data_IF_524375259439
#
_entry.id   IF_524375259439
#
_cell.length_a   1.000
_cell.length_b   1.000
_cell.length_c   1.000
_cell.angle_alpha   90.00
_cell.angle_beta   90.00
_cell.angle_gamma   90.00
#
_symmetry.space_group_name_H-M   'P 1'
#
loop_
_entity.id
_entity.type
_entity.pdbx_description
1 polymer ?
#
# COMPACT_ATOMS: atom_id res chain seq x y z
N UNK A 1 -13.98 -16.11 -36.00
CA UNK A 1 -13.27 -15.07 -35.96
C UNK A 1 -12.99 -14.52 -34.32
N UNK A 2 -11.86 -15.06 -34.11
CA UNK A 2 -11.43 -14.51 -32.30
C UNK A 2 -10.90 -13.01 -32.48
N UNK A 3 -11.77 -12.38 -31.70
CA UNK A 3 -11.88 -10.65 -31.50
C UNK A 3 -10.40 -10.09 -31.03
N UNK A 4 -9.92 -9.46 -31.93
CA UNK A 4 -8.30 -8.60 -31.53
C UNK A 4 -8.27 -7.74 -30.42
N UNK A 5 -9.91 -7.79 -29.78
CA UNK A 5 -9.66 -7.09 -28.41
C UNK A 5 -9.32 -7.51 -27.25
N UNK A 6 -9.70 -9.06 -27.22
CA UNK A 6 -9.69 -9.83 -26.15
C UNK A 6 -8.34 -10.61 -26.45
N UNK A 7 -7.66 -10.63 -27.77
CA UNK A 7 -5.77 -11.07 -27.53
C UNK A 7 -5.11 -9.95 -27.10
N UNK A 8 -5.57 -8.59 -27.05
CA UNK A 8 -4.93 -7.44 -26.44
C UNK A 8 -5.24 -7.27 -25.17
N UNK A 9 -6.55 -8.03 -24.59
CA UNK A 9 -7.14 -7.41 -22.98
C UNK A 9 -6.08 -8.88 -22.52
N UNK A 10 -5.92 -9.99 -22.95
CA UNK A 10 -4.89 -10.45 -22.13
C UNK A 10 -3.30 -10.45 -22.28
N UNK A 11 -3.38 -10.02 -23.23
CA UNK A 11 -1.61 -9.11 -23.66
C UNK A 11 -0.89 -8.25 -22.35
N UNK A 12 -2.14 -7.52 -22.11
CA UNK A 12 -2.35 -6.45 -21.04
C UNK A 12 -2.74 -7.24 -19.44
N UNK A 13 -3.01 -7.97 -19.64
CA UNK A 13 -3.65 -8.87 -18.33
C UNK A 13 -2.18 -10.00 -17.90
N UNK A 14 -1.62 -10.94 -18.92
CA UNK A 14 -0.58 -11.40 -18.84
C UNK A 14 1.05 -10.61 -18.54
N UNK A 15 0.40 -9.53 -18.81
CA UNK A 15 2.31 -8.70 -18.73
C UNK A 15 1.89 -7.99 -17.49
N UNK A 16 0.86 -7.34 -16.93
CA UNK A 16 0.64 -6.94 -15.58
C UNK A 16 0.29 -8.13 -14.30
N UNK A 17 0.05 -9.18 -15.03
CA UNK A 17 -0.11 -10.04 -14.09
C UNK A 17 1.82 -10.25 -13.69
N UNK A 18 1.77 -10.29 -15.25
CA UNK A 18 3.32 -11.14 -15.33
C UNK A 18 4.54 -9.66 -14.32
N UNK A 19 4.11 -8.60 -14.37
CA UNK A 19 5.11 -8.15 -13.61
C UNK A 19 4.20 -7.68 -11.89
N UNK A 20 3.26 -8.10 -11.69
CA UNK A 20 3.13 -8.71 -10.17
C UNK A 20 3.15 -10.08 -9.88
N UNK A 21 3.49 -10.72 -10.72
CA UNK A 21 4.18 -12.13 -10.40
C UNK A 21 5.32 -12.07 -10.61
N UNK A 22 5.82 -11.47 -11.03
CA UNK A 22 7.82 -11.30 -11.43
C UNK A 22 7.89 -10.61 -10.07
N UNK A 23 7.27 -9.47 -9.32
CA UNK A 23 7.54 -8.78 -8.20
C UNK A 23 7.25 -9.32 -7.33
N UNK A 24 5.98 -10.51 -7.24
CA UNK A 24 5.47 -11.99 -5.94
C UNK A 24 6.26 -12.89 -6.04
N UNK A 25 7.12 -13.41 -7.37
CA UNK A 25 7.94 -14.30 -7.62
C UNK A 25 9.58 -13.88 -6.98
N UNK A 26 10.24 -12.19 -7.43
CA UNK A 26 10.62 -11.98 -6.74
C UNK A 26 10.89 -11.93 -4.97
N UNK A 27 9.78 -11.74 -4.37
CA UNK A 27 9.31 -11.73 -2.77
C UNK A 27 9.42 -12.72 -3.04
N UNK A 28 8.65 -14.03 -3.54
CA UNK A 28 8.58 -15.51 -3.09
C UNK A 28 10.52 -16.09 -2.85
N UNK A 29 11.04 -16.13 -4.10
CA UNK A 29 12.32 -16.39 -4.00
C UNK A 29 13.20 -15.65 -2.83
N UNK A 30 12.93 -14.17 -2.58
CA UNK A 30 13.72 -13.58 -1.73
C UNK A 30 13.44 -14.02 0.00
N UNK A 31 12.04 -14.23 0.08
CA UNK A 31 11.20 -14.91 1.06
C UNK A 31 11.53 -16.56 1.27
N UNK A 32 11.79 -17.63 0.24
CA UNK A 32 11.79 -18.40 0.65
C UNK A 32 13.09 -19.08 1.15
N UNK A 33 14.19 -18.34 0.84
CA UNK A 33 15.59 -18.49 1.88
C UNK A 33 15.58 -18.01 3.37
N UNK A 34 15.02 -16.72 3.62
CA UNK A 34 14.36 -16.28 4.45
C UNK A 34 13.72 -17.19 5.76
N UNK A 35 12.40 -17.70 5.17
CA UNK A 35 11.94 -18.69 5.48
C UNK A 35 12.51 -20.27 6.20
N UNK A 36 13.15 -20.60 5.29
CA UNK A 36 14.28 -21.86 5.11
C UNK A 36 15.15 -21.44 6.70
N UNK A 37 15.32 -20.00 6.53
CA UNK A 37 16.16 -19.78 8.13
C UNK A 37 16.00 -19.65 8.89
N UNK A 38 14.34 -19.26 9.06
CA UNK A 38 13.64 -19.02 10.11
C UNK A 38 13.67 -20.05 10.62
N UNK A 39 13.20 -21.52 9.82
CA UNK A 39 13.31 -22.71 9.73
C UNK A 39 14.22 -24.23 10.66
N UNK A 40 15.44 -22.92 9.80
CA UNK A 40 16.17 -23.86 10.50
C UNK A 40 17.14 -22.93 12.17
N UNK A 41 16.93 -21.73 12.38
CA UNK A 41 18.21 -21.16 13.09
C UNK A 41 17.02 -20.86 14.48
N UNK A 42 15.76 -20.82 15.05
CA UNK A 42 15.38 -21.39 15.44
C UNK A 42 15.90 -20.32 17.26
N UNK A 43 17.34 -20.87 17.62
CA UNK A 43 17.83 -20.71 18.73
C UNK A 43 18.71 -19.36 19.12
N UNK A 44 18.44 -18.57 17.69
CA UNK A 44 19.58 -17.63 17.64
C UNK A 44 19.07 -16.28 18.03
N UNK A 45 18.78 -15.60 19.40
CA UNK A 45 18.32 -14.06 19.40
C UNK A 45 18.89 -13.18 18.96
N UNK A 46 20.15 -13.16 18.46
CA UNK A 46 20.66 -12.25 17.61
C UNK A 46 20.45 -12.17 15.95
N UNK A 47 19.90 -13.39 15.51
CA UNK A 47 19.51 -13.47 13.77
C UNK A 47 18.26 -13.24 13.65
N UNK A 48 17.50 -12.90 14.77
CA UNK A 48 16.07 -12.56 14.36
C UNK A 48 15.79 -10.87 14.60
N UNK A 49 16.58 -9.95 15.33
CA UNK A 49 16.35 -8.80 15.25
C UNK A 49 17.21 -8.58 13.61
N UNK A 50 18.41 -8.95 13.66
CA UNK A 50 18.96 -9.01 12.19
C UNK A 50 18.11 -9.14 10.98
N UNK A 51 17.02 -10.16 10.41
CA UNK A 51 16.23 -11.00 9.66
C UNK A 51 15.07 -9.89 9.73
N UNK A 52 14.74 -10.18 10.77
CA UNK A 52 12.99 -9.29 11.13
C UNK A 52 12.80 -7.89 10.65
N UNK A 53 14.25 -7.28 11.39
CA UNK A 53 14.19 -5.75 11.33
C UNK A 53 14.35 -4.89 9.41
N UNK A 54 15.02 -5.70 8.57
CA UNK A 54 14.95 -5.09 7.39
C UNK A 54 13.45 -5.73 6.72
N UNK A 55 13.19 -7.34 6.93
CA UNK A 55 12.04 -7.63 6.53
C UNK A 55 10.38 -6.34 6.50
N UNK A 56 10.71 -5.86 8.06
CA UNK A 56 9.74 -4.69 8.85
C UNK A 56 9.91 -3.69 7.73
N UNK A 57 11.22 -2.84 7.30
CA UNK A 57 11.71 -1.73 6.85
C UNK A 57 10.83 -1.88 5.48
N UNK A 58 11.57 -3.19 4.49
CA UNK A 58 11.01 -2.98 3.53
C UNK A 58 9.37 -3.62 3.22
N UNK A 59 8.83 -3.83 3.90
CA UNK A 59 7.23 -3.78 3.91
C UNK A 59 6.62 -2.66 4.35
N UNK A 60 7.52 -1.77 5.09
CA UNK A 60 6.75 -0.44 5.24
C UNK A 60 6.95 -0.08 4.14
N UNK A 61 8.29 -0.11 3.26
CA UNK A 61 8.46 0.69 2.08
C UNK A 61 7.56 0.58 0.64
N UNK A 62 7.02 -1.18 0.90
CA UNK A 62 6.22 -1.20 -0.27
C UNK A 62 4.91 -0.43 -0.11
N UNK A 63 4.27 -0.84 1.54
CA UNK A 63 3.04 -0.48 1.49
C UNK A 63 2.79 1.06 1.22
N UNK A 64 3.96 1.59 2.05
CA UNK A 64 3.52 3.36 1.87
C UNK A 64 3.53 3.88 0.63
N UNK A 65 4.80 2.90 -0.78
CA UNK A 65 4.78 3.50 -1.83
C UNK A 65 3.47 2.84 -2.49
N UNK A 66 3.33 2.00 -2.06
CA UNK A 66 2.06 0.75 -2.92
C UNK A 66 0.42 2.30 -2.76
N UNK A 67 0.41 2.77 -1.12
CA UNK A 67 -0.51 3.46 -1.30
C UNK A 67 -0.40 4.92 -1.79
N UNK A 68 0.40 5.29 -1.90
CA UNK A 68 0.73 6.66 -2.83
C UNK A 68 0.52 6.25 -4.23
N UNK A 69 0.80 5.54 -4.75
CA UNK A 69 0.85 4.90 -6.28
C UNK A 69 -0.33 5.24 -6.88
N UNK A 70 -0.90 4.33 -5.94
CA UNK A 70 -2.96 4.41 -6.22
C UNK A 70 -3.56 5.07 -5.72
N UNK A 71 -2.68 6.05 -4.90
CA UNK A 71 -3.44 7.54 -4.73
C UNK A 71 -3.38 8.40 -5.47
N UNK A 72 -2.11 8.55 -6.31
CA UNK A 72 -1.73 9.31 -7.50
C UNK A 72 -2.82 8.94 -8.98
N UNK A 73 -2.57 7.75 -9.13
CA UNK A 73 -3.12 6.75 -10.22
C UNK A 73 -5.06 7.58 -9.89
N UNK A 74 -5.33 7.54 -8.60
CA UNK A 74 -6.95 7.51 -8.36
C UNK A 74 -7.71 8.93 -8.84
N UNK A 75 -6.44 9.95 -8.25
CA UNK A 75 -6.35 11.23 -8.58
C UNK A 75 -6.20 11.35 -10.00
N UNK A 76 -5.57 11.02 -11.09
CA UNK A 76 -5.25 11.16 -12.29
C UNK A 76 -6.53 10.71 -12.82
N UNK A 77 -7.09 9.46 -12.77
CA UNK A 77 -8.62 8.89 -12.96
C UNK A 77 -9.68 10.35 -12.81
N UNK A 78 -9.54 10.71 -11.46
CA UNK A 78 -10.98 11.92 -11.29
C UNK A 78 -10.51 12.71 -12.57
N UNK A 79 -9.17 13.49 -12.37
CA UNK A 79 -9.25 14.43 -13.51
C UNK A 79 -9.47 14.08 -15.25
N UNK A 80 -9.06 12.92 -14.99
CA UNK A 80 -9.04 12.35 -16.64
C UNK A 80 -10.44 12.35 -16.83
N UNK A 81 -11.07 11.73 -16.06
CA UNK A 81 -12.77 11.24 -16.32
C UNK A 81 -13.98 13.18 -16.08
N UNK A 82 -12.58 13.90 -16.07
CA UNK A 82 -13.76 15.38 -15.96
C UNK A 82 -13.03 15.71 -17.52
N UNK A 83 -12.08 15.33 -17.91
CA UNK A 83 -11.69 16.06 -19.23
C UNK A 83 -12.77 15.29 -20.68
N UNK A 84 -12.74 16.58 -21.33
CA UNK A 84 -13.66 15.87 -22.74
C UNK A 84 -12.96 15.10 -23.36
N UNK A 85 -13.54 14.05 -24.01
CA UNK A 85 -13.39 12.23 -24.30
C UNK A 85 -11.82 12.70 -25.93
N UNK A 86 -11.45 13.77 -26.09
CA UNK A 86 -10.41 14.36 -26.93
C UNK A 86 -9.40 14.00 -26.31
N UNK A 87 -9.75 15.20 -25.07
CA UNK A 87 -8.49 15.06 -24.11
C UNK A 87 -8.13 14.18 -23.23
N UNK A 88 -8.67 13.34 -22.96
CA UNK A 88 -8.38 12.20 -22.15
C UNK A 88 -7.02 10.89 -22.36
N UNK A 89 -6.17 10.99 -21.69
CA UNK A 89 -4.87 10.55 -21.52
C UNK A 89 -4.89 9.23 -20.49
N UNK A 90 -4.51 8.29 -21.37
CA UNK A 90 -4.45 6.91 -20.72
C UNK A 90 -2.89 7.17 -19.91
N UNK A 91 -2.59 6.84 -18.59
CA UNK A 91 -1.15 6.47 -18.40
C UNK A 91 -0.30 5.17 -18.95
N UNK A 92 0.48 5.95 -19.52
CA UNK A 92 1.37 4.66 -20.58
C UNK A 92 1.99 3.96 -19.35
N UNK A 93 2.46 2.54 -19.39
CA UNK A 93 3.42 1.50 -18.90
C UNK A 93 4.06 2.16 -18.04
N UNK A 94 4.74 3.16 -19.41
CA UNK A 94 6.56 3.56 -18.93
C UNK A 94 6.10 4.56 -17.70
N UNK A 95 5.52 5.47 -17.98
CA UNK A 95 4.49 6.56 -16.95
C UNK A 95 4.47 5.75 -15.69
N UNK A 96 3.55 5.21 -15.47
CA UNK A 96 3.40 3.82 -14.30
C UNK A 96 4.34 3.66 -13.72
N UNK A 97 5.48 3.09 -14.74
CA UNK A 97 6.90 2.59 -14.45
C UNK A 97 8.12 3.95 -13.72
N UNK A 98 7.86 4.62 -14.19
CA UNK A 98 8.64 5.90 -13.49
C UNK A 98 7.86 6.25 -12.56
N UNK A 99 6.77 6.43 -12.30
CA UNK A 99 5.95 6.93 -11.12
C UNK A 99 6.15 6.02 -10.01
N UNK A 100 6.22 4.35 -9.88
CA UNK A 100 6.48 3.44 -9.40
C UNK A 100 8.16 3.94 -8.46
N UNK A 101 8.92 3.74 -9.45
CA UNK A 101 10.57 3.64 -9.14
C UNK A 101 10.69 4.77 -8.06
N UNK A 102 10.33 6.16 -8.60
CA UNK A 102 9.80 7.86 -8.33
C UNK A 102 9.73 7.71 -6.69
N UNK A 103 7.80 6.96 -6.85
CA UNK A 103 7.51 6.99 -5.37
C UNK A 103 8.56 6.11 -4.23
N UNK A 104 8.62 4.92 -4.92
CA UNK A 104 9.63 4.36 -4.27
C UNK A 104 11.13 4.72 -3.54
N UNK A 105 11.66 5.57 -4.23
CA UNK A 105 12.84 5.64 -4.08
C UNK A 105 12.78 7.14 -3.26
N UNK A 106 11.75 7.59 -3.04
CA UNK A 106 11.20 8.73 -2.33
C UNK A 106 11.01 8.52 -0.84
N UNK A 107 10.21 7.30 -1.01
CA UNK A 107 9.98 6.90 0.58
C UNK A 107 11.26 6.29 1.41
N UNK A 108 12.07 5.49 0.12
CA UNK A 108 13.37 4.92 0.90
C UNK A 108 14.77 6.08 1.04
N UNK A 109 14.52 6.98 0.62
CA UNK A 109 15.18 7.96 0.72
C UNK A 109 14.65 8.44 2.20
N UNK A 110 13.72 8.96 2.45
CA UNK A 110 12.99 9.60 3.22
C UNK A 110 13.33 8.90 4.40
N UNK A 111 13.14 6.97 4.62
CA UNK A 111 13.64 6.61 5.65
C UNK A 111 15.10 7.06 5.71
N UNK A 112 15.85 6.75 4.89
CA UNK A 112 17.57 6.89 5.12
C UNK A 112 17.64 8.48 5.92
N UNK A 113 17.31 9.52 5.46
CA UNK A 113 17.32 10.69 5.72
C UNK A 113 16.80 10.79 7.46
N UNK A 114 15.64 10.08 7.86
CA UNK A 114 15.50 10.42 9.24
C UNK A 114 16.09 9.13 9.71
N UNK A 115 16.29 7.94 9.29
CA UNK A 115 17.60 7.49 9.81
C UNK A 115 18.96 7.75 10.34
N UNK A 116 19.40 8.26 9.37
CA UNK A 116 20.74 9.40 9.54
C UNK A 116 20.71 10.65 10.69
N UNK A 117 19.22 11.06 10.75
CA UNK A 117 19.13 11.85 11.92
C UNK A 117 19.05 11.49 13.26
N UNK A 118 18.21 10.12 13.29
CA UNK A 118 18.23 9.76 14.75
C UNK A 118 19.53 9.05 14.84
N UNK A 119 20.42 8.36 13.45
CA UNK A 119 21.89 8.16 14.86
C UNK A 119 22.77 9.37 15.01
N UNK A 120 22.46 10.49 14.49
CA UNK A 120 23.32 11.61 14.57
C UNK A 120 22.91 12.17 16.04
N UNK A 121 21.25 12.47 16.62
CA UNK A 121 21.06 12.18 17.70
C UNK A 121 21.71 11.60 19.08
N UNK A 122 21.51 10.33 18.29
CA UNK A 122 22.17 9.29 19.26
C UNK A 122 23.62 9.19 19.77
N UNK A 123 24.31 9.43 18.60
CA UNK A 123 25.88 10.29 19.51
C UNK A 123 26.20 11.27 19.92
N UNK A 124 25.25 12.26 20.32
CA UNK A 124 24.95 13.50 20.53
C UNK A 124 24.47 13.70 22.04
N UNK A 125 23.93 12.27 22.63
CA UNK A 125 23.31 12.04 23.90
C UNK A 125 21.96 13.03 24.45
N UNK A 126 21.52 13.94 23.22
CA UNK A 126 20.61 14.86 24.00
C UNK A 126 19.44 14.14 23.46
N UNK A 127 18.41 13.85 24.81
CA UNK A 127 16.84 13.24 24.74
C UNK A 127 16.23 13.86 24.02
N UNK A 128 16.65 15.52 24.01
CA UNK A 128 15.04 16.58 23.58
C UNK A 128 15.87 16.45 21.86
N UNK A 129 16.50 15.93 21.53
CA UNK A 129 16.91 16.50 19.76
C UNK A 129 16.60 14.81 18.94
N UNK A 130 15.82 13.98 20.04
CA UNK A 130 15.09 12.51 19.12
C UNK A 130 13.81 13.48 18.65
N UNK A 131 13.12 14.63 19.42
CA UNK A 131 11.79 15.09 19.23
C UNK A 131 11.73 15.54 17.72
N UNK A 132 12.84 16.16 16.89
CA UNK A 132 12.84 16.64 15.92
C UNK A 132 12.85 15.40 14.93
N UNK A 133 13.56 14.39 14.48
CA UNK A 133 13.43 13.84 13.80
C UNK A 133 12.28 13.00 13.62
N UNK A 134 11.91 12.69 15.18
CA UNK A 134 10.24 11.92 15.32
C UNK A 134 9.28 13.12 14.57
N UNK A 135 9.15 14.24 15.06
CA UNK A 135 8.28 14.94 14.02
C UNK A 135 8.05 15.29 12.68
N UNK A 136 9.61 14.99 12.14
CA UNK A 136 9.32 14.77 10.73
C UNK A 136 8.82 13.32 9.87
N UNK A 137 9.45 12.97 10.42
CA UNK A 137 8.75 11.35 10.25
C UNK A 137 7.04 11.39 10.28
N UNK A 138 6.86 11.91 11.53
CA UNK A 138 4.92 11.97 11.36
C UNK A 138 3.90 13.08 10.60
N UNK A 139 4.81 13.57 10.63
CA UNK A 139 4.49 14.93 9.85
C UNK A 139 4.28 14.65 8.42
N UNK A 140 5.11 13.49 7.81
CA UNK A 140 5.35 13.05 6.59
C UNK A 140 3.94 11.45 6.90
N UNK A 141 4.20 11.65 7.37
CA UNK A 141 3.19 9.92 7.30
C UNK A 141 1.86 10.61 7.27
N UNK A 142 1.44 11.52 8.05
CA UNK A 142 0.38 12.60 8.01
C UNK A 142 -0.09 12.69 6.75
N UNK A 143 0.78 13.78 6.13
CA UNK A 143 0.53 14.11 4.75
C UNK A 143 0.15 12.48 3.58
N UNK A 144 1.09 11.33 3.72
CA UNK A 144 0.38 10.65 3.17
C UNK A 144 -0.86 9.79 2.87
N UNK A 145 -1.09 9.67 4.46
CA UNK A 145 -2.71 9.42 5.20
C UNK A 145 -3.59 10.49 4.48
N UNK A 146 -3.38 11.80 3.97
CA UNK A 146 -4.30 12.87 3.95
C UNK A 146 -4.14 12.31 2.10
N UNK A 147 -3.55 12.18 1.62
CA UNK A 147 -3.29 11.70 -0.01
C UNK A 147 -4.14 10.64 -0.53
N UNK A 148 -4.20 9.14 0.72
CA UNK A 148 -4.82 8.52 0.58
C UNK A 148 -6.34 8.34 0.90
N UNK A 149 -6.87 9.57 1.61
CA UNK A 149 -8.41 9.83 1.61
C UNK A 149 -8.82 10.86 0.75
N UNK A 150 -7.63 11.58 -0.35
CA UNK A 150 -8.34 12.83 -0.96
C UNK A 150 -8.20 12.03 -1.99
N UNK A 151 -7.58 10.36 -2.50
CA UNK A 151 -6.91 9.41 -3.46
C UNK A 151 -9.03 9.21 -3.51
N UNK A 152 -9.26 8.25 -2.39
CA UNK A 152 -10.95 7.59 -2.10
C UNK A 152 -11.78 8.66 -2.35
N UNK A 153 -11.88 9.53 -1.73
CA UNK A 153 -12.82 10.24 -2.09
C UNK A 153 -13.22 10.57 -3.48
N UNK A 154 -11.75 11.24 -4.41
CA UNK A 154 -11.66 10.81 -5.84
C UNK A 154 -12.76 9.77 -6.37
N UNK A 155 -12.20 8.51 -5.77
CA UNK A 155 -12.96 7.13 -6.48
C UNK A 155 -14.10 7.41 -6.06
N UNK A 156 -14.75 8.02 -5.22
CA UNK A 156 -16.25 8.10 -4.83
C UNK A 156 -16.35 9.49 -5.87
N UNK A 157 -16.23 10.32 -6.09
CA UNK A 157 -16.40 11.45 -7.60
C UNK A 157 -16.55 10.69 -8.87
N UNK A 158 -15.87 10.13 -9.40
CA UNK A 158 -15.65 9.02 -10.34
C UNK A 158 -17.15 8.25 -10.78
N UNK A 159 -18.02 8.97 -11.85
CA UNK A 159 -19.28 8.26 -12.15
C UNK A 159 -19.32 7.34 -13.52
N UNK A 160 -17.99 7.42 -14.14
CA UNK A 160 -17.55 6.68 -14.97
C UNK A 160 -17.03 4.84 -15.00
N UNK A 161 -17.19 3.90 -14.85
CA UNK A 161 -16.86 2.44 -14.90
C UNK A 161 -15.03 2.45 -15.20
N UNK A 162 -14.69 1.77 -14.59
CA UNK A 162 -13.29 1.44 -15.00
C UNK A 162 -13.03 0.92 -16.03
N UNK A 163 -12.43 1.52 -16.85
CA UNK A 163 -11.56 1.28 -18.53
C UNK A 163 -10.97 0.07 -18.67
N UNK A 164 -10.69 -0.37 -17.55
CA UNK A 164 -9.44 -1.71 -17.08
C UNK A 164 -10.14 -2.40 -15.78
N UNK A 165 -9.73 -3.92 -16.29
CA UNK A 165 -9.31 -4.97 -14.85
C UNK A 165 -8.62 -4.11 -13.65
N UNK A 166 -7.36 -3.45 -13.89
CA UNK A 166 -6.32 -2.81 -13.44
C UNK A 166 -6.95 -1.77 -12.42
N UNK A 167 -7.59 -0.78 -13.19
CA UNK A 167 -7.82 0.41 -12.66
C UNK A 167 -9.29 0.08 -11.99
N UNK A 168 -9.97 -1.19 -12.09
CA UNK A 168 -10.86 -1.68 -11.11
C UNK A 168 -10.14 -2.02 -9.47
N UNK A 169 -9.50 -2.60 -9.80
CA UNK A 169 -8.91 -3.28 -8.82
C UNK A 169 -8.07 -2.38 -8.04
N UNK A 170 -7.21 -1.24 -8.70
CA UNK A 170 -6.85 0.10 -7.84
C UNK A 170 -7.68 0.99 -6.99
N UNK A 171 -8.96 1.19 -8.13
CA UNK A 171 -10.08 1.51 -7.07
C UNK A 171 -10.69 1.23 -5.94
N UNK A 172 -10.89 -0.16 -6.40
CA UNK A 172 -11.07 -1.38 -4.87
C UNK A 172 -10.37 -0.96 -4.00
N UNK A 173 -9.34 -1.23 -3.86
CA UNK A 173 -8.00 -1.59 -2.70
C UNK A 173 -8.01 -0.02 -2.53
N UNK A 174 -8.08 1.00 -2.98
CA UNK A 174 -8.00 2.64 -2.39
C UNK A 174 -9.17 2.64 -1.34
N UNK A 175 -10.41 2.23 -2.17
CA UNK A 175 -11.72 2.03 -1.07
C UNK A 175 -11.61 1.37 -0.17
N UNK A 176 -10.77 0.57 -0.24
CA UNK A 176 -10.90 -0.46 1.21
C UNK A 176 -9.64 -0.02 1.92
N UNK A 177 -8.89 0.33 1.60
CA UNK A 177 -7.62 0.98 2.02
C UNK A 177 -7.63 2.40 2.90
N UNK A 178 -8.78 3.09 2.80
CA UNK A 178 -9.51 4.08 2.86
C UNK A 178 -10.36 3.85 3.73
N UNK A 179 -11.15 3.48 3.85
CA UNK A 179 -12.34 3.27 4.77
C UNK A 179 -12.25 2.24 5.90
N UNK A 180 -11.24 1.38 5.86
CA UNK A 180 -10.49 0.46 6.61
C UNK A 180 -9.87 2.13 7.89
N UNK A 181 -8.82 2.50 7.28
CA UNK A 181 -7.91 3.41 7.87
C UNK A 181 -8.82 4.77 8.64
N UNK A 182 -9.80 5.27 7.52
CA UNK A 182 -10.38 6.84 7.80
C UNK A 182 -10.65 6.45 9.48
N UNK A 183 -11.69 5.71 9.55
CA UNK A 183 -12.65 5.60 10.95
C UNK A 183 -11.22 5.37 12.33
N UNK A 184 -10.10 4.38 11.92
CA UNK A 184 -9.09 4.05 12.89
C UNK A 184 -8.47 5.48 12.85
N UNK A 185 -7.88 6.52 11.99
CA UNK A 185 -7.09 7.80 12.46
C UNK A 185 -8.13 8.73 12.89
N UNK A 186 -9.63 8.34 12.56
CA UNK A 186 -10.18 9.03 13.86
C UNK A 186 -10.89 8.89 14.79
N UNK A 187 -10.53 7.74 15.55
CA UNK A 187 -10.38 6.61 16.72
C UNK A 187 -9.29 7.28 17.49
N UNK A 188 -8.04 7.38 16.56
CA UNK A 188 -7.00 7.78 16.89
C UNK A 188 -6.73 8.97 17.30
N UNK A 189 -7.16 10.06 17.08
CA UNK A 189 -7.15 11.54 17.09
C UNK A 189 -8.08 11.77 18.25
N UNK A 190 -9.19 10.83 18.30
CA UNK A 190 -10.16 11.24 19.40
C UNK A 190 -8.95 10.23 20.88
N UNK A 191 -8.46 9.19 20.93
CA UNK A 191 -7.52 8.36 21.88
C UNK A 191 -6.59 9.91 22.34
N UNK A 192 -6.16 10.71 21.19
CA UNK A 192 -5.07 11.92 21.98
C UNK A 192 -5.97 12.77 22.65
N UNK A 193 -6.87 13.13 21.80
CA UNK A 193 -8.22 14.38 22.58
C UNK A 193 -8.36 13.72 23.83
N UNK A 194 -8.41 12.35 23.89
CA UNK A 194 -9.09 12.57 25.48
C UNK A 194 -7.92 11.48 26.30
N UNK A 195 -6.88 11.70 26.28
CA UNK A 195 -5.79 10.98 27.15
C UNK A 195 -5.75 9.61 27.17
N UNK A 196 -6.49 9.00 26.68
CA UNK A 196 -7.00 7.70 26.55
C UNK A 196 -5.82 5.97 26.03
N UNK A 197 -4.99 5.81 26.22
CA UNK A 197 -3.98 4.83 25.94
C UNK A 197 -3.50 4.71 24.85
N UNK A 198 -2.94 5.98 24.40
CA UNK A 198 -1.51 6.54 23.55
C UNK A 198 -0.93 5.16 22.90
N UNK A 199 0.03 4.39 23.66
CA UNK A 199 0.55 3.52 23.42
C UNK A 199 -0.04 2.21 22.90
N UNK A 200 -1.17 1.85 22.91
CA UNK A 200 -2.31 0.65 22.71
C UNK A 200 -2.67 0.97 21.11
N UNK A 201 -3.14 2.43 21.25
CA UNK A 201 -3.75 2.52 20.20
C UNK A 201 -2.54 3.30 19.08
N UNK A 202 -1.29 3.53 19.50
CA UNK A 202 -0.09 3.77 18.50
C UNK A 202 0.22 2.27 17.96
N UNK A 203 0.39 1.13 18.70
CA UNK A 203 0.77 0.10 18.51
C UNK A 203 -0.17 -0.46 16.75
N UNK A 204 -1.37 -0.43 17.52
CA UNK A 204 -3.09 -0.97 16.52
C UNK A 204 -2.88 -0.04 15.48
N UNK A 205 -2.71 0.97 14.96
CA UNK A 205 -2.32 1.55 13.85
C UNK A 205 -0.90 1.27 13.34
N UNK A 206 -0.18 1.64 13.98
CA UNK A 206 1.33 0.55 13.51
C UNK A 206 0.66 -1.09 12.66
N UNK A 207 0.38 -1.58 13.48
CA UNK A 207 -0.15 -3.20 12.90
C UNK A 207 -1.24 -2.72 11.59
N UNK A 208 -2.20 -2.37 11.34
CA UNK A 208 -3.07 -1.93 10.60
C UNK A 208 -2.44 -1.48 9.64
N UNK A 209 -1.44 -0.46 9.38
CA UNK A 209 -0.28 0.20 8.24
C UNK A 209 0.62 -0.89 7.97
N UNK A 210 1.08 -1.74 8.84
CA UNK A 210 1.32 -2.61 8.14
C UNK A 210 0.95 -3.78 6.85
N UNK A 211 -0.18 -4.50 7.68
CA UNK A 211 -0.78 -5.26 7.43
C UNK A 211 -1.61 -5.62 5.95
N UNK A 212 -2.47 -4.05 6.32
CA UNK A 212 -3.55 -3.78 5.46
C UNK A 212 -3.70 -3.93 4.35
N UNK A 213 -2.75 -3.35 3.82
CA UNK A 213 -1.77 -3.39 2.20
C UNK A 213 -2.01 -4.72 1.54
N UNK A 214 -1.34 -5.41 2.37
CA UNK A 214 -0.95 -6.86 1.61
C UNK A 214 -1.89 -7.89 2.07
N UNK A 215 -3.24 -7.58 2.59
CA UNK A 215 -4.26 -8.34 3.18
C UNK A 215 -5.19 -7.77 2.34
N UNK A 216 -5.62 -6.52 1.81
CA UNK A 216 -6.47 -6.37 0.52
C UNK A 216 -6.30 -6.81 -0.65
N UNK A 217 -4.74 -7.21 -1.35
CA UNK A 217 -3.84 -7.43 -2.09
C UNK A 217 -4.47 -8.82 -2.26
N UNK A 218 -4.23 -9.61 -1.78
CA UNK A 218 -4.32 -11.14 -1.22
C UNK A 218 -5.64 -11.59 -1.20
N UNK A 219 -7.18 -10.71 -0.70
CA UNK A 219 -7.95 -11.03 -1.06
C UNK A 219 -9.19 -10.42 -1.81
N UNK A 220 -7.90 -9.92 -2.65
CA UNK A 220 -8.43 -9.39 -4.40
C UNK A 220 -7.80 -10.57 -4.79
N UNK A 221 -6.84 -10.81 -4.91
CA UNK A 221 -6.34 -11.86 -5.58
C UNK A 221 -7.18 -13.71 -5.29
N UNK A 222 -7.73 -13.56 -4.59
CA UNK A 222 -8.41 -15.13 -4.17
C UNK A 222 -9.77 -14.61 -4.68
N UNK A 223 -10.53 -13.35 -4.35
CA UNK A 223 -11.68 -12.98 -4.88
C UNK A 223 -11.64 -13.64 -6.84
N UNK A 224 -10.73 -12.95 -7.07
CA UNK A 224 -10.06 -13.27 -8.39
C UNK A 224 -10.22 -14.77 -8.98
N UNK A 225 -9.65 -15.22 -8.26
CA UNK A 225 -9.29 -16.75 -7.99
C UNK A 225 -10.19 -17.95 -8.25
N UNK A 226 -11.48 -17.31 -7.03
CA UNK A 226 -12.61 -18.07 -6.84
C UNK A 226 -13.81 -17.42 -7.10
N UNK A 227 -14.28 -16.96 -7.97
CA UNK A 227 -15.85 -16.24 -7.93
C UNK A 227 -16.53 -16.87 -7.32
N UNK A 228 -16.53 -18.14 -7.37
CA UNK A 228 -18.18 -19.32 -6.86
C UNK A 228 -17.84 -19.57 -5.55
N UNK A 229 -16.60 -19.30 -4.69
CA UNK A 229 -16.62 -19.56 -3.59
C UNK A 229 -17.56 -19.08 -2.21
N UNK A 230 -17.55 -17.78 -2.92
CA UNK A 230 -18.29 -16.73 -1.56
C UNK A 230 -19.66 -16.48 -2.22
N UNK A 231 -20.39 -17.42 -2.36
CA UNK A 231 -21.91 -16.99 -2.81
C UNK A 231 -22.43 -16.71 -1.69
N UNK A 232 -23.31 -15.50 -1.94
CA UNK A 232 -24.71 -15.58 -0.64
C UNK A 232 -25.39 -16.35 -0.52
N UNK A 233 -25.69 -17.35 0.27
CA UNK A 233 -26.96 -18.72 0.05
C UNK A 233 -28.14 -17.72 0.36
N UNK A 234 -28.50 -17.66 -0.56
CA UNK A 234 -29.76 -16.91 -0.54
C UNK A 234 -30.62 -17.55 0.17
N UNK A 235 -31.26 -17.64 1.56
CA UNK A 235 -31.99 -18.12 2.41
C UNK A 235 -33.34 -17.62 2.04
N UNK A 236 -34.03 -18.31 0.85
CA UNK A 236 -34.96 -18.28 1.00
C UNK A 236 -35.93 -18.83 2.03
N UNK A 237 -36.52 -17.91 2.35
CA UNK A 237 -37.25 -18.12 3.53
C UNK A 237 -38.60 -18.54 2.86
N UNK A 238 -39.60 -19.52 3.63
CA UNK A 238 -40.70 -19.77 3.04
C UNK A 238 -41.94 -19.18 3.28
#
# INVERSE_FOLDING_TARGET
>A
MLNETDTSEMEELVELNGYVMIFLFSYGRFLSPLALCFLFYLPSFILIPLLVCPFVIFLNWFTASYQLIISVISIHRLINSRRSSQFRKQLSHRQVQILTYGIFGLIALKDLETGRRLAAVYTVEKLFAIETPGMYYTITCIVHQVLVFIAMACQFCVKEPASSHAENVIATHIKYIGAIKLPLDILYALSIFMEYMEFTATALIIGIDFFLVPLIIQMTEIKKSAPNVISPVTISIP
#
